data_IF_728083999427
#
_entry.id   IF_728083999427
#
_cell.length_a   1.000
_cell.length_b   1.000
_cell.length_c   1.000
_cell.angle_alpha   90.00
_cell.angle_beta   90.00
_cell.angle_gamma   90.00
#
_symmetry.space_group_name_H-M   'P 1'
#
loop_
_entity.id
_entity.type
_entity.pdbx_description
1 polymer ?
#
# COMPACT_ATOMS: atom_id res chain seq x y z
N UNK A 1 14.60 10.85 0.65
CA UNK A 1 13.56 11.15 1.81
C UNK A 1 12.60 12.05 2.35
N UNK A 2 11.73 11.71 2.54
CA UNK A 2 10.85 12.86 3.39
C UNK A 2 10.48 12.76 4.42
N UNK A 3 10.47 13.72 5.08
CA UNK A 3 10.63 13.47 6.69
C UNK A 3 9.24 14.90 7.52
N UNK A 4 7.86 14.84 7.67
CA UNK A 4 6.99 15.37 8.10
C UNK A 4 6.94 14.81 9.38
N UNK A 5 6.55 16.50 10.31
CA UNK A 5 6.82 16.07 11.46
C UNK A 5 5.49 16.69 12.01
N UNK A 6 4.61 16.50 12.78
CA UNK A 6 3.08 17.62 13.01
C UNK A 6 2.49 18.35 11.80
N UNK A 7 2.56 17.50 11.07
CA UNK A 7 2.09 18.39 9.37
C UNK A 7 0.68 18.62 10.20
N UNK A 8 0.25 19.64 9.40
CA UNK A 8 -0.95 20.10 9.81
C UNK A 8 -1.91 19.24 8.21
N UNK A 9 -3.11 18.63 8.63
CA UNK A 9 -4.18 18.24 7.61
C UNK A 9 -5.77 18.65 8.05
N UNK A 10 -6.59 19.12 7.31
CA UNK A 10 -7.94 19.88 7.80
C UNK A 10 -8.99 18.60 7.20
N UNK A 11 -9.50 18.03 8.34
CA UNK A 11 -10.53 16.56 8.79
C UNK A 11 -12.04 17.70 9.04
N UNK A 12 -12.58 16.35 9.34
CA UNK A 12 -14.05 16.51 9.84
C UNK A 12 -14.33 17.98 10.12
N UNK A 13 -15.16 18.73 10.28
CA UNK A 13 -15.68 19.74 10.57
C UNK A 13 -14.60 20.95 10.34
N UNK A 14 -13.84 20.96 9.19
CA UNK A 14 -13.45 21.87 9.08
C UNK A 14 -11.92 21.68 9.93
N UNK A 15 -12.03 21.02 10.75
CA UNK A 15 -10.79 20.88 12.15
C UNK A 15 -9.44 20.26 11.66
N UNK A 16 -8.18 21.22 12.10
CA UNK A 16 -6.90 20.63 12.37
C UNK A 16 -6.87 20.15 13.03
N UNK A 17 -5.92 18.93 12.40
CA UNK A 17 -5.12 18.07 13.10
C UNK A 17 -3.76 17.26 12.46
N UNK A 18 -2.96 16.90 13.14
CA UNK A 18 -1.61 16.59 13.07
C UNK A 18 -1.25 14.86 12.62
N UNK A 19 -0.77 14.80 11.52
CA UNK A 19 0.08 13.85 11.06
C UNK A 19 1.61 13.73 11.11
N UNK A 20 2.13 12.14 11.08
CA UNK A 20 3.42 12.46 10.57
C UNK A 20 3.51 11.57 9.23
N UNK A 21 4.51 11.65 8.35
CA UNK A 21 4.83 11.08 6.80
C UNK A 21 6.26 10.84 7.02
N UNK A 22 7.00 9.76 6.68
CA UNK A 22 8.10 9.31 6.85
C UNK A 22 8.27 8.77 5.44
N UNK A 23 8.99 8.95 4.26
CA UNK A 23 9.34 8.49 2.97
C UNK A 23 10.81 7.77 3.12
N UNK A 24 11.68 6.73 3.89
CA UNK A 24 12.97 6.59 3.80
C UNK A 24 13.62 6.81 2.23
N UNK A 25 15.20 6.67 2.23
CA UNK A 25 15.78 6.37 0.76
C UNK A 25 15.56 5.18 -0.15
N UNK A 26 15.05 4.41 0.48
CA UNK A 26 15.32 2.68 -0.11
C UNK A 26 13.98 2.61 -0.01
N UNK A 27 13.03 3.89 -0.37
CA UNK A 27 11.73 3.52 -0.61
C UNK A 27 11.20 2.58 -1.29
N UNK A 28 10.65 1.57 -1.04
CA UNK A 28 10.22 0.15 -1.42
C UNK A 28 8.27 0.33 -2.33
N UNK A 29 8.03 1.41 -2.30
CA UNK A 29 6.95 2.28 -3.09
C UNK A 29 5.64 1.73 -2.53
N UNK A 30 5.67 1.33 -0.95
CA UNK A 30 4.25 1.09 -0.18
C UNK A 30 4.51 1.75 1.00
N UNK A 31 3.43 2.36 1.15
CA UNK A 31 2.89 3.33 2.32
C UNK A 31 1.88 2.86 3.68
N UNK A 32 2.17 2.55 4.50
CA UNK A 32 1.93 2.01 5.71
C UNK A 32 1.02 3.41 6.53
N UNK A 33 -0.53 3.72 6.34
CA UNK A 33 -1.27 4.46 6.63
C UNK A 33 -1.71 4.23 8.07
N UNK A 34 -1.51 4.27 9.15
CA UNK A 34 -1.27 3.92 10.91
C UNK A 34 -2.71 4.73 11.43
N UNK A 35 -3.89 4.07 11.58
CA UNK A 35 -5.10 4.57 12.53
C UNK A 35 -4.64 4.03 13.70
N UNK A 36 -5.15 5.00 14.99
CA UNK A 36 -4.91 4.53 16.01
C UNK A 36 -6.56 4.11 16.83
N UNK A 37 -6.37 3.75 17.80
CA UNK A 37 -7.90 3.16 19.02
C UNK A 37 -8.62 4.37 19.42
N UNK A 38 -9.37 3.75 20.13
CA UNK A 38 -10.21 4.77 21.19
C UNK A 38 -9.35 5.01 21.74
N UNK A 39 -9.51 6.56 22.39
CA UNK A 39 -8.60 7.41 23.30
C UNK A 39 -6.92 7.04 23.25
N UNK A 40 -6.86 6.77 21.60
CA UNK A 40 -5.28 7.00 21.35
C UNK A 40 -4.73 8.05 20.61
N UNK A 41 -3.97 7.93 20.56
CA UNK A 41 -2.96 9.45 19.28
C UNK A 41 -2.13 8.40 18.48
N UNK A 42 -1.14 9.56 17.42
CA UNK A 42 -0.61 8.67 16.66
C UNK A 42 0.98 8.51 17.42
N UNK A 43 1.26 9.02 18.45
CA UNK A 43 1.97 9.01 19.30
C UNK A 43 2.20 8.25 20.71
N UNK A 44 1.52 7.55 20.44
CA UNK A 44 0.52 6.54 22.14
C UNK A 44 1.05 5.64 22.05
N UNK A 45 2.22 5.07 23.21
CA UNK A 45 2.95 3.84 23.41
C UNK A 45 4.30 3.39 22.39
N UNK A 46 4.43 2.37 21.66
CA UNK A 46 5.60 1.84 21.19
C UNK A 46 5.26 2.48 19.62
N UNK A 47 4.20 3.39 18.84
CA UNK A 47 3.84 3.80 17.52
C UNK A 47 5.24 4.13 16.61
N UNK A 48 5.69 5.06 17.87
CA UNK A 48 6.87 5.49 16.74
C UNK A 48 8.70 4.53 17.01
N UNK A 49 8.35 3.70 17.57
CA UNK A 49 8.71 2.30 17.42
C UNK A 49 8.70 1.68 16.27
N UNK A 50 6.99 1.36 16.18
CA UNK A 50 6.84 0.50 15.26
C UNK A 50 6.84 1.62 13.81
N UNK A 51 6.46 2.83 13.63
CA UNK A 51 7.09 3.81 12.44
C UNK A 51 8.70 3.16 11.96
N UNK A 52 9.32 3.59 12.64
CA UNK A 52 11.04 2.97 12.59
C UNK A 52 11.09 1.34 12.19
N UNK A 53 10.52 0.82 12.70
CA UNK A 53 10.64 -0.46 11.95
C UNK A 53 10.33 -0.59 10.72
N UNK A 54 9.06 -0.54 10.03
CA UNK A 54 8.61 -0.45 9.07
C UNK A 54 9.59 0.69 7.75
N UNK A 55 10.08 1.95 8.60
CA UNK A 55 10.92 2.81 7.65
C UNK A 55 12.16 2.25 7.70
N UNK A 56 12.75 1.55 8.53
CA UNK A 56 14.24 0.90 8.83
C UNK A 56 14.20 -0.55 7.24
N UNK A 57 12.79 -1.04 6.72
CA UNK A 57 12.59 -1.81 5.78
C UNK A 57 12.45 -1.07 4.17
N UNK A 58 12.53 -0.32 4.43
CA UNK A 58 12.52 0.54 3.43
C UNK A 58 10.61 0.92 2.91
N UNK A 59 10.01 0.58 4.04
CA UNK A 59 8.36 1.42 3.79
C UNK A 59 8.22 2.72 4.46
N UNK A 60 7.23 3.43 3.41
CA UNK A 60 6.71 4.68 4.08
C UNK A 60 5.75 4.11 5.39
N UNK A 61 5.43 5.61 5.82
CA UNK A 61 4.54 5.36 7.43
C UNK A 61 4.33 6.58 7.38
N UNK A 62 2.85 6.93 7.66
CA UNK A 62 1.66 7.68 8.08
C UNK A 62 1.38 7.32 8.86
N UNK A 63 1.14 8.16 10.05
CA UNK A 63 0.34 8.15 11.47
C UNK A 63 -0.12 9.69 11.76
N UNK A 64 -1.59 9.96 12.15
CA UNK A 64 -2.00 10.87 12.58
C UNK A 64 -3.09 10.98 13.47
N UNK A 65 -3.35 12.12 14.11
CA UNK A 65 -4.92 11.95 15.06
C UNK A 65 -5.93 12.27 14.43
N UNK A 66 -6.61 11.29 14.80
CA UNK A 66 -8.35 11.91 14.09
C UNK A 66 -8.76 13.24 14.69
N UNK A 67 -9.39 14.00 14.49
CA UNK A 67 -9.81 15.57 14.39
C UNK A 67 -10.31 15.54 16.02
N UNK A 68 -10.81 14.84 16.14
CA UNK A 68 -12.09 14.49 17.15
C UNK A 68 -11.40 13.61 18.49
N UNK A 69 -10.24 13.08 18.64
CA UNK A 69 -9.69 12.25 19.52
C UNK A 69 -9.34 13.06 20.73
N UNK A 70 -9.37 14.21 21.02
CA UNK A 70 -9.57 15.50 22.27
C UNK A 70 -8.05 15.90 22.06
N UNK A 71 -7.27 15.47 20.96
CA UNK A 71 -5.90 16.48 20.98
C UNK A 71 -6.14 18.11 20.00
N UNK A 72 -5.19 18.50 19.54
CA UNK A 72 -5.41 19.78 18.94
C UNK A 72 -3.61 19.91 18.06
N UNK A 73 -3.60 21.10 17.53
CA UNK A 73 -2.94 21.40 16.67
C UNK A 73 -1.74 21.91 17.63
N UNK A 74 -1.74 21.90 18.66
CA UNK A 74 -0.28 22.37 19.28
C UNK A 74 0.15 21.61 20.69
N UNK A 75 -0.96 20.57 20.94
CA UNK A 75 -1.08 19.20 21.88
C UNK A 75 -1.82 18.53 20.97
N UNK A 76 -1.24 17.46 20.64
CA UNK A 76 -1.98 16.50 20.10
C UNK A 76 -1.89 15.16 21.20
N UNK A 77 -1.67 15.21 22.29
CA UNK A 77 -1.66 14.14 22.94
C UNK A 77 -2.25 14.69 24.64
N UNK A 78 -2.65 13.51 25.54
CA UNK A 78 -3.04 13.76 26.52
C UNK A 78 -4.14 14.53 26.93
N UNK A 79 -5.07 14.68 25.42
CA UNK A 79 -6.55 15.55 25.64
C UNK A 79 -7.08 16.43 25.63
N UNK A 80 -6.16 17.23 25.38
CA UNK A 80 -6.40 18.98 26.15
C UNK A 80 -7.32 19.60 25.66
N UNK A 81 -7.93 18.82 24.57
CA UNK A 81 -9.49 19.29 23.87
C UNK A 81 -10.64 18.51 24.04
N UNK A 82 -11.34 18.35 25.49
CA UNK A 82 -12.39 17.37 25.79
C UNK A 82 -13.96 17.48 25.24
N UNK A 83 -14.47 19.22 24.92
CA UNK A 83 -15.22 19.32 24.08
C UNK A 83 -14.99 18.87 22.84
N UNK A 84 -14.28 19.04 21.91
CA UNK A 84 -13.66 18.00 20.56
C UNK A 84 -14.11 16.64 20.85
N UNK A 85 -13.41 15.82 21.77
CA UNK A 85 -13.82 14.64 22.15
C UNK A 85 -15.35 14.22 22.30
N UNK A 86 -15.77 14.92 22.79
CA UNK A 86 -17.42 14.82 23.21
C UNK A 86 -18.31 15.05 22.02
N UNK A 87 -17.95 15.81 21.00
CA UNK A 87 -18.06 15.74 19.73
C UNK A 87 -17.99 14.54 18.38
N UNK A 88 -16.95 13.86 19.33
CA UNK A 88 -16.38 12.79 18.36
C UNK A 88 -17.08 11.71 17.61
N UNK A 89 -17.58 11.18 16.72
CA UNK A 89 -18.69 10.06 16.07
C UNK A 89 -17.89 9.37 15.13
N UNK A 90 -18.55 8.36 14.93
CA UNK A 90 -17.71 7.41 14.03
C UNK A 90 -17.99 7.67 12.16
N UNK A 91 -18.55 8.35 11.91
CA UNK A 91 -19.00 8.88 10.32
C UNK A 91 -17.53 9.95 10.15
N UNK A 92 -17.31 11.27 11.94
CA UNK A 92 -16.30 11.84 11.33
C UNK A 92 -14.55 10.96 11.05
N UNK A 93 -14.52 9.71 11.99
CA UNK A 93 -13.30 8.80 12.20
C UNK A 93 -13.28 8.79 10.81
N UNK A 94 -14.19 7.95 10.00
CA UNK A 94 -14.32 7.49 8.33
C UNK A 94 -13.73 8.53 7.95
N UNK A 95 -14.56 9.69 7.97
CA UNK A 95 -14.32 11.02 7.03
C UNK A 95 -12.89 11.36 7.27
N UNK A 96 -11.79 11.50 8.07
CA UNK A 96 -11.30 11.71 8.61
C UNK A 96 -10.17 10.96 7.85
N UNK A 97 -9.84 9.56 7.53
CA UNK A 97 -9.37 9.01 6.95
C UNK A 97 -9.03 9.31 5.42
N UNK A 98 -10.51 9.78 4.74
CA UNK A 98 -10.57 10.45 3.41
C UNK A 98 -9.96 11.37 3.41
N UNK A 99 -9.86 12.06 4.24
CA UNK A 99 -8.99 13.77 4.74
C UNK A 99 -7.72 13.91 4.22
N UNK A 100 -7.44 12.51 5.32
CA UNK A 100 -5.81 12.81 5.12
C UNK A 100 -5.19 12.06 4.24
N UNK A 101 -5.49 11.06 3.41
CA UNK A 101 -5.31 10.84 2.13
C UNK A 101 -4.98 11.20 1.21
N UNK A 102 -6.36 12.28 0.74
CA UNK A 102 -6.04 13.18 -0.25
C UNK A 102 -4.96 14.63 0.19
N UNK A 103 -4.46 14.47 1.62
CA UNK A 103 -3.17 15.43 2.05
C UNK A 103 -1.87 14.58 1.54
N UNK A 104 -1.98 13.60 2.17
CA UNK A 104 -1.06 12.75 2.06
C UNK A 104 -0.58 12.25 0.45
N UNK A 105 -1.31 12.09 -0.46
CA UNK A 105 -1.00 12.06 -1.50
C UNK A 105 -0.80 13.54 -2.48
N UNK A 106 -0.72 14.88 -1.86
CA UNK A 106 0.28 15.55 -2.60
C UNK A 106 1.50 15.30 -2.39
N UNK A 107 2.11 14.52 -1.25
CA UNK A 107 3.64 14.57 -1.05
C UNK A 107 4.41 13.11 -1.26
N UNK A 108 3.67 12.10 -1.78
CA UNK A 108 3.88 10.72 -1.86
C UNK A 108 4.33 10.46 -3.53
N UNK A 109 4.63 9.26 -3.98
CA UNK A 109 5.03 9.27 -5.13
C UNK A 109 3.53 8.76 -6.14
N UNK A 110 3.26 9.10 -7.36
CA UNK A 110 1.92 8.42 -7.76
C UNK A 110 1.81 7.03 -8.04
N UNK A 111 2.86 6.28 -8.22
CA UNK A 111 2.28 4.66 -7.94
C UNK A 111 2.66 4.31 -6.77
N UNK A 112 2.71 5.08 -5.93
CA UNK A 112 2.36 4.37 -4.13
C UNK A 112 1.16 3.63 -3.67
N UNK A 113 1.62 2.35 -3.28
CA UNK A 113 0.66 1.24 -2.88
C UNK A 113 0.20 1.53 -1.26
N UNK A 114 -1.29 2.26 -0.82
CA UNK A 114 -1.54 2.44 0.47
C UNK A 114 -2.03 1.42 1.10
N UNK A 115 -1.56 1.10 2.19
CA UNK A 115 -2.40 0.02 3.13
C UNK A 115 -2.95 0.69 4.46
N UNK A 116 -4.04 0.68 4.62
CA UNK A 116 -4.30 1.00 5.68
C UNK A 116 -4.05 0.11 6.95
N UNK A 117 -3.75 0.43 8.12
CA UNK A 117 -3.10 -0.37 9.05
C UNK A 117 -4.07 0.23 10.37
N UNK A 118 -5.18 -0.39 10.80
CA UNK A 118 -6.13 0.08 11.88
C UNK A 118 -5.73 -1.14 13.59
N UNK A 119 -5.51 0.05 14.39
CA UNK A 119 -5.71 -0.90 15.81
C UNK A 119 -7.14 -0.39 16.44
N UNK A 120 -7.63 -1.85 17.14
CA UNK A 120 -8.89 -1.34 17.44
C UNK A 120 -9.72 -1.10 17.10
N UNK A 121 -10.52 0.01 17.50
CA UNK A 121 -11.48 1.02 16.70
C UNK A 121 -11.22 1.59 15.47
N UNK A 122 -9.80 1.91 15.46
CA UNK A 122 -9.11 1.98 14.11
C UNK A 122 -9.02 0.80 12.99
N UNK A 123 -9.12 -0.23 13.05
CA UNK A 123 -9.51 -1.03 12.79
C UNK A 123 -10.59 -1.04 11.78
N UNK A 124 -11.75 -1.18 13.04
CA UNK A 124 -13.01 -0.85 12.02
C UNK A 124 -13.07 0.34 11.41
N UNK A 125 -12.83 1.16 11.35
CA UNK A 125 -12.76 2.59 10.59
C UNK A 125 -11.44 1.93 9.60
N UNK A 126 -10.72 1.46 9.53
CA UNK A 126 -9.97 0.56 8.37
C UNK A 126 -10.82 0.13 7.14
N UNK A 127 -11.50 -0.41 8.00
CA UNK A 127 -12.13 -1.69 7.30
C UNK A 127 -13.65 -0.78 6.54
N UNK A 128 -14.14 0.40 7.07
CA UNK A 128 -15.46 1.48 6.46
C UNK A 128 -15.18 1.98 5.63
N UNK A 129 -13.91 2.34 5.26
CA UNK A 129 -12.56 3.19 4.02
C UNK A 129 -12.56 1.70 2.89
N UNK A 130 -12.67 0.68 2.86
CA UNK A 130 -12.40 -0.58 2.27
C UNK A 130 -12.64 0.19 0.65
N UNK A 131 -13.93 0.89 0.46
CA UNK A 131 -14.44 1.40 -1.15
C UNK A 131 -12.91 2.60 -1.79
N UNK A 132 -12.22 3.07 -0.86
CA UNK A 132 -11.90 4.13 -1.47
C UNK A 132 -10.70 3.42 -2.44
N UNK A 133 -10.30 3.86 -3.76
CA UNK A 133 -9.95 3.33 -4.58
C UNK A 133 -8.37 4.02 -4.35
N UNK A 134 -7.89 4.62 -3.56
CA UNK A 134 -6.70 5.09 -3.15
C UNK A 134 -5.82 3.81 -1.90
N UNK A 135 -6.90 3.29 -1.59
CA UNK A 135 -6.52 1.80 -1.06
C UNK A 135 -6.04 0.99 -1.41
N UNK A 136 -4.73 0.60 -1.34
CA UNK A 136 -4.34 -1.26 -1.92
C UNK A 136 -4.44 -2.16 -1.08
N UNK A 137 -5.05 -2.00 0.43
CA UNK A 137 -5.13 -3.46 1.18
C UNK A 137 -5.08 -2.61 2.49
N UNK A 138 -6.17 -3.39 3.09
CA UNK A 138 -6.47 -3.01 4.59
C UNK A 138 -5.97 -4.32 5.81
N UNK A 139 -5.58 -3.45 6.79
CA UNK A 139 -4.84 -4.71 8.09
C UNK A 139 -5.08 -4.29 9.52
N UNK A 140 -5.86 -5.04 9.79
CA UNK A 140 -6.27 -5.31 11.47
C UNK A 140 -5.82 -5.71 12.69
N UNK A 141 -5.76 -4.98 13.53
CA UNK A 141 -4.88 -5.03 14.67
C UNK A 141 -5.86 -5.05 15.56
N UNK A 142 -6.01 -6.38 16.71
CA UNK A 142 -6.99 -6.21 17.67
C UNK A 142 -8.52 -5.61 17.82
N UNK A 143 -8.90 -5.44 16.13
CA UNK A 143 -10.18 -4.70 15.34
C UNK A 143 -11.32 -4.88 16.46
N UNK A 144 -11.97 -3.61 16.18
CA UNK A 144 -13.45 -4.06 16.81
C UNK A 144 -14.51 -4.74 15.59
N UNK A 145 -15.24 -5.60 15.36
CA UNK A 145 -16.23 -5.86 13.87
C UNK A 145 -17.27 -5.17 14.08
N UNK A 146 -17.90 -4.83 15.11
CA UNK A 146 -19.07 -3.89 15.02
C UNK A 146 -19.03 -2.62 15.62
N UNK A 147 -19.74 -1.64 15.89
CA UNK A 147 -19.71 -0.42 16.36
C UNK A 147 -20.93 -0.73 17.33
N UNK A 148 -21.97 -1.56 16.75
CA UNK A 148 -23.65 -1.42 17.48
C UNK A 148 -23.36 -2.48 18.60
N UNK A 149 -22.50 -3.09 18.75
CA UNK A 149 -21.73 -4.16 19.98
C UNK A 149 -21.62 -2.99 21.51
N UNK A 150 -21.43 -1.57 20.95
CA UNK A 150 -20.90 -0.87 21.48
C UNK A 150 -21.87 -0.15 22.41
N UNK A 151 -22.73 -0.30 22.10
CA UNK A 151 -24.64 0.33 22.29
C UNK A 151 -25.47 -0.52 22.52
N UNK A 152 -25.15 -1.50 22.95
CA UNK A 152 -26.27 -2.86 23.57
C UNK A 152 -27.08 -2.52 25.07
N UNK A 153 -26.23 -1.97 25.68
CA UNK A 153 -26.69 -1.51 27.23
C UNK A 153 -28.03 -0.20 27.33
N UNK A 154 -29.17 -1.13 26.93
CA UNK A 154 -30.40 0.03 26.99
C UNK A 154 -30.11 0.87 28.22
N UNK A 155 -30.18 0.43 29.13
CA UNK A 155 -30.04 1.44 30.19
C UNK A 155 -29.30 2.42 30.33
N UNK A 156 -27.93 2.48 30.03
CA UNK A 156 -26.41 2.84 29.37
C UNK A 156 -27.32 3.77 28.29
N UNK A 157 -27.91 3.63 27.37
CA UNK A 157 -28.69 4.97 26.33
C UNK A 157 -29.84 5.27 26.96
N UNK A 158 -30.15 5.01 27.74
CA UNK A 158 -32.10 5.70 28.29
C UNK A 158 -31.17 7.24 29.20
N UNK A 159 -30.23 6.48 30.30
CA UNK A 159 -29.21 7.52 30.86
C UNK A 159 -28.28 8.67 30.07
N UNK A 160 -27.60 8.21 29.04
CA UNK A 160 -27.37 9.15 27.81
C UNK A 160 -28.38 9.83 27.27
N UNK A 161 -29.15 9.43 26.97
CA UNK A 161 -30.22 10.44 26.39
C UNK A 161 -30.70 11.59 27.22
N UNK A 162 -31.35 11.26 28.36
CA UNK A 162 -31.60 11.88 29.39
C UNK A 162 -30.56 12.81 29.67
N UNK A 163 -29.53 12.39 30.11
CA UNK A 163 -28.40 13.64 30.25
C UNK A 163 -28.08 14.23 29.19
N UNK A 164 -27.96 14.00 27.85
CA UNK A 164 -27.60 14.37 26.88
C UNK A 164 -25.44 14.38 26.64
N UNK A 165 -24.68 13.76 27.82
CA UNK A 165 -24.11 13.36 27.60
C UNK A 165 -23.45 12.17 28.94
N UNK A 166 -22.22 11.24 28.63
CA UNK A 166 -22.21 10.10 29.81
C UNK A 166 -20.26 10.79 29.18
N UNK A 167 -20.09 10.13 30.54
CA UNK A 167 -18.58 9.94 31.07
C UNK A 167 -17.76 8.74 30.85
N UNK A 168 -16.50 8.30 30.86
CA UNK A 168 -15.94 7.32 30.65
C UNK A 168 -14.37 7.82 31.21
N UNK A 169 -13.85 6.94 32.55
CA UNK A 169 -13.00 7.48 32.93
C UNK A 169 -11.56 6.97 32.16
N UNK A 170 -10.62 7.49 31.83
CA UNK A 170 -9.52 7.25 31.14
C UNK A 170 -8.60 6.98 31.91
N UNK A 171 -8.03 5.63 32.25
CA UNK A 171 -7.68 4.83 33.32
C UNK A 171 -5.72 5.49 33.74
N UNK A 172 -5.33 5.76 32.20
CA UNK A 172 -3.97 6.77 32.11
C UNK A 172 -3.97 8.06 33.13
N UNK A 173 -4.93 8.86 32.42
CA UNK A 173 -4.78 10.11 32.57
C UNK A 173 -5.95 10.69 33.56
N UNK A 174 -6.70 9.66 34.22
CA UNK A 174 -7.97 9.50 35.26
C UNK A 174 -8.73 10.94 34.71
N UNK A 175 -8.48 12.00 33.56
CA UNK A 175 -9.63 12.45 32.85
C UNK A 175 -10.85 11.40 33.34
N UNK A 176 -12.39 12.76 33.14
CA UNK A 176 -13.29 11.99 32.71
C UNK A 176 -13.43 12.10 31.37
N UNK A 177 -13.53 11.26 30.38
CA UNK A 177 -13.42 11.67 28.71
C UNK A 177 -15.64 11.72 28.52
N UNK A 178 -15.80 13.08 28.01
CA UNK A 178 -17.08 13.47 27.68
C UNK A 178 -17.88 12.50 26.61
N UNK A 179 -18.76 12.08 26.43
CA UNK A 179 -19.30 11.67 25.16
C UNK A 179 -20.81 12.31 24.44
N UNK A 180 -20.95 13.28 23.80
CA UNK A 180 -22.38 13.59 23.26
C UNK A 180 -23.36 12.37 22.91
N UNK A 181 -24.82 12.69 22.95
CA UNK A 181 -25.33 11.47 23.08
C UNK A 181 -25.30 11.72 21.09
N UNK A 182 -24.80 12.82 20.81
CA UNK A 182 -24.96 12.59 19.39
C UNK A 182 -23.92 11.80 18.42
N UNK A 183 -23.06 11.06 19.34
CA UNK A 183 -22.43 9.91 18.99
C UNK A 183 -23.69 8.73 18.43
N UNK A 184 -24.20 8.57 19.63
CA UNK A 184 -25.42 7.11 18.95
C UNK A 184 -26.16 7.73 18.25
N UNK A 185 -26.75 8.92 17.68
CA UNK A 185 -27.42 9.44 16.76
C UNK A 185 -26.68 9.70 15.57
N UNK A 186 -25.47 9.94 15.24
CA UNK A 186 -24.72 10.29 14.35
C UNK A 186 -24.47 8.63 13.76
N UNK A 187 -24.29 7.44 15.06
CA UNK A 187 -24.22 6.15 14.48
C UNK A 187 -25.52 5.21 13.99
N UNK A 188 -26.73 5.97 14.37
CA UNK A 188 -28.55 5.38 14.03
C UNK A 188 -28.39 6.19 12.80
N UNK A 189 -28.21 7.52 12.52
CA UNK A 189 -28.53 7.71 11.00
C UNK A 189 -27.27 7.04 9.79
N UNK A 190 -26.26 6.86 9.80
CA UNK A 190 -25.30 6.56 9.26
C UNK A 190 -25.03 4.83 9.62
N UNK A 191 -25.91 4.09 9.96
CA UNK A 191 -25.97 2.88 10.05
C UNK A 191 -25.83 1.73 9.28
N UNK A 192 -26.03 1.88 7.84
CA UNK A 192 -25.67 1.25 6.61
C UNK A 192 -24.18 1.73 6.27
N UNK A 193 -23.79 2.83 6.48
CA UNK A 193 -22.17 3.32 5.97
C UNK A 193 -21.58 2.99 7.22
N UNK A 194 -22.01 2.62 8.38
CA UNK A 194 -21.23 2.12 9.64
C UNK A 194 -21.22 0.89 9.58
N UNK A 195 -21.10 -0.11 8.64
CA UNK A 195 -21.58 -1.64 9.35
C UNK A 195 -20.54 -2.24 8.84
N UNK A 196 -19.49 -2.04 10.16
CA UNK A 196 -18.26 -2.85 9.73
C UNK A 196 -18.59 -4.66 8.84
N UNK A 197 -19.43 -5.56 9.39
CA UNK A 197 -19.89 -6.65 8.65
C UNK A 197 -20.30 -6.80 7.09
N UNK A 198 -20.70 -5.92 6.60
CA UNK A 198 -21.37 -5.11 5.36
C UNK A 198 -19.82 -4.84 4.36
N UNK A 199 -19.27 -3.99 4.71
CA UNK A 199 -17.86 -3.44 4.55
C UNK A 199 -17.36 -5.05 4.16
N UNK A 200 -16.75 -5.48 5.16
CA UNK A 200 -16.14 -7.16 5.03
C UNK A 200 -16.58 -7.61 3.87
N UNK A 201 -17.94 -8.08 4.14
CA UNK A 201 -18.51 -8.93 3.03
C UNK A 201 -18.26 -8.39 1.57
N UNK A 202 -18.24 -7.03 0.97
CA UNK A 202 -17.94 -6.35 0.11
C UNK A 202 -16.72 -6.00 -0.36
N UNK A 203 -15.83 -6.47 0.59
CA UNK A 203 -14.26 -6.33 0.39
C UNK A 203 -13.29 -6.76 -0.84
N UNK A 204 -12.78 -6.34 -1.50
CA UNK A 204 -11.99 -6.90 -3.05
C UNK A 204 -10.87 -6.52 -3.05
N UNK A 205 -10.54 -5.95 -1.61
CA UNK A 205 -8.89 -5.58 -1.43
C UNK A 205 -8.46 -6.86 -0.76
N UNK A 206 -7.10 -7.20 -0.98
CA UNK A 206 -6.06 -8.04 -0.30
C UNK A 206 -6.27 -7.18 1.54
N UNK A 207 -6.51 -8.66 2.30
CA UNK A 207 -6.74 -8.12 4.37
C UNK A 207 -5.65 -8.55 4.27
N UNK A 208 -5.27 -8.57 5.97
CA UNK A 208 -5.08 -9.04 6.86
C UNK A 208 -5.53 -8.61 8.23
N UNK A 209 -5.63 -9.78 9.10
CA UNK A 209 -6.29 -9.69 10.63
C UNK A 209 -5.72 -10.53 11.31
N UNK A 210 -5.03 -9.68 12.11
CA UNK A 210 -4.71 -9.92 13.26
C UNK A 210 -5.07 -9.22 14.65
N UNK A 211 -5.25 -10.41 15.63
CA UNK A 211 -5.11 -10.25 16.99
C UNK A 211 -4.48 -11.24 18.11
N UNK A 212 -4.57 -10.55 19.37
CA UNK A 212 -4.11 -11.21 20.49
C UNK A 212 -4.80 -12.42 20.64
N UNK A 213 -4.53 -13.51 21.53
CA UNK A 213 -5.50 -14.19 22.43
C UNK A 213 -5.51 -14.15 23.74
N UNK A 214 -4.93 -12.54 24.33
CA UNK A 214 -5.17 -12.48 25.67
C UNK A 214 -5.52 -11.17 26.00
N UNK A 215 -6.19 -10.53 24.65
CA UNK A 215 -7.27 -9.36 24.43
C UNK A 215 -8.65 -9.16 25.39
N UNK A 216 -7.90 -8.86 25.95
CA UNK A 216 -9.25 -8.45 27.44
C UNK A 216 -10.70 -7.03 26.77
N UNK A 217 -9.93 -6.58 25.96
CA UNK A 217 -10.68 -5.16 25.62
C UNK A 217 -11.37 -5.16 24.04
N UNK A 218 -10.62 -5.72 22.94
CA UNK A 218 -11.62 -6.52 22.01
C UNK A 218 -11.31 -8.11 22.30
N UNK A 219 -12.50 -8.78 22.32
CA UNK A 219 -12.61 -10.17 22.36
C UNK A 219 -11.94 -10.38 20.70
N UNK A 220 -11.22 -11.99 20.99
CA UNK A 220 -10.80 -12.45 19.59
C UNK A 220 -11.59 -12.80 18.72
N UNK A 221 -12.81 -13.22 19.30
CA UNK A 221 -14.38 -13.72 18.73
C UNK A 221 -14.52 -12.91 17.62
N UNK A 222 -14.58 -11.16 17.84
CA UNK A 222 -14.19 -9.85 16.74
C UNK A 222 -13.14 -10.30 15.74
N UNK A 223 -12.05 -11.00 15.90
CA UNK A 223 -11.12 -11.08 14.90
C UNK A 223 -11.71 -12.68 14.15
N UNK A 224 -12.14 -13.32 14.89
CA UNK A 224 -12.62 -14.50 14.51
C UNK A 224 -13.72 -13.77 12.96
N UNK A 225 -14.95 -13.17 13.56
CA UNK A 225 -15.86 -12.29 12.95
C UNK A 225 -15.41 -11.52 12.01
N UNK A 226 -14.46 -10.70 12.02
CA UNK A 226 -13.88 -10.30 10.63
C UNK A 226 -13.06 -11.30 9.58
N UNK A 227 -12.38 -12.08 10.10
CA UNK A 227 -11.35 -13.11 9.49
C UNK A 227 -12.42 -13.61 8.67
N UNK A 228 -14.03 -14.60 8.95
CA UNK A 228 -14.83 -15.08 8.28
C UNK A 228 -15.28 -14.22 7.68
N UNK A 229 -16.08 -12.71 8.05
CA UNK A 229 -16.72 -12.19 6.88
C UNK A 229 -15.86 -11.54 5.49
N UNK A 230 -14.28 -11.48 5.63
CA UNK A 230 -13.31 -11.11 4.92
C UNK A 230 -12.94 -12.55 3.89
N UNK A 231 -12.90 -13.50 4.17
CA UNK A 231 -12.96 -15.14 4.04
C UNK A 231 -11.31 -15.05 3.91
N UNK A 232 -10.74 -14.10 5.12
CA UNK A 232 -9.08 -14.10 5.08
C UNK A 232 -8.85 -15.30 6.35
N UNK A 233 -7.66 -15.60 6.39
CA UNK A 233 -6.94 -16.33 7.57
C UNK A 233 -6.96 -14.73 8.85
N UNK A 234 -7.47 -15.45 9.85
CA UNK A 234 -6.80 -14.72 11.08
C UNK A 234 -5.25 -15.62 11.52
N UNK A 235 -4.49 -14.37 11.91
CA UNK A 235 -3.73 -14.98 12.36
C UNK A 235 -3.38 -14.13 13.94
N UNK A 236 -3.39 -15.40 14.93
CA UNK A 236 -3.62 -15.06 16.26
C UNK A 236 -1.97 -14.77 16.76
N UNK A 237 -1.50 -14.24 17.89
CA UNK A 237 -0.36 -13.81 18.18
C UNK A 237 -0.59 -14.56 19.50
N UNK A 238 0.25 -15.67 19.93
CA UNK A 238 -0.11 -16.09 21.13
C UNK A 238 0.24 -15.32 22.32
N UNK A 239 -0.57 -15.38 23.27
CA UNK A 239 0.26 -14.64 24.92
C UNK A 239 -0.02 -12.91 24.46
N UNK A 240 -0.32 -12.43 23.03
CA UNK A 240 -0.65 -10.97 23.19
C UNK A 240 -1.95 -10.36 23.43
N UNK A 241 -1.93 -9.23 24.30
CA UNK A 241 -3.16 -8.80 24.74
C UNK A 241 -3.16 -7.43 24.03
N UNK A 242 -4.16 -6.71 24.34
CA UNK A 242 -5.04 -5.68 23.24
C UNK A 242 -3.97 -4.78 22.34
N UNK A 243 -2.90 -4.49 22.85
CA UNK A 243 -1.58 -3.83 22.36
C UNK A 243 -0.63 -4.40 21.78
N UNK A 244 -0.53 -5.50 22.18
CA UNK A 244 0.76 -6.15 21.87
C UNK A 244 1.63 -6.44 22.45
N UNK A 245 1.95 -5.99 24.00
CA UNK A 245 2.53 -5.60 24.85
C UNK A 245 3.44 -4.33 24.77
N UNK A 246 2.59 -3.48 24.52
CA UNK A 246 2.73 -1.83 24.54
C UNK A 246 2.33 -1.33 25.01
N UNK A 247 2.75 -0.47 26.12
CA UNK A 247 1.73 0.91 27.10
C UNK A 247 2.43 2.20 26.89
N UNK A 248 1.52 3.07 27.34
CA UNK A 248 2.01 4.62 27.12
C UNK A 248 2.30 5.49 28.53
N UNK A 249 3.44 5.90 28.76
CA UNK A 249 4.18 6.23 27.58
C UNK A 249 5.19 4.66 28.03
N UNK A 250 5.73 4.86 26.71
CA UNK A 250 6.72 3.66 26.37
C UNK A 250 8.07 4.48 25.97
N UNK A 251 9.14 3.82 27.15
CA UNK A 251 9.92 4.37 26.85
C UNK A 251 11.53 3.32 26.85
N UNK A 252 11.14 2.29 26.01
CA UNK A 252 12.09 1.39 25.47
C UNK A 252 12.28 2.08 24.09
N UNK A 253 13.55 1.74 23.55
CA UNK A 253 13.82 2.15 22.14
C UNK A 253 13.61 0.78 21.25
N UNK A 254 13.33 -0.41 21.72
CA UNK A 254 13.08 -1.34 21.25
C UNK A 254 11.32 -1.61 20.90
N UNK A 255 11.13 -2.24 20.04
CA UNK A 255 9.50 -2.83 20.17
C UNK A 255 9.45 -3.87 21.47
N UNK A 256 7.94 -3.76 21.57
CA UNK A 256 7.39 -5.05 22.43
C UNK A 256 7.39 -6.35 21.62
N UNK A 257 7.96 -7.70 22.30
CA UNK A 257 8.21 -8.70 21.39
C UNK A 257 6.86 -9.06 20.43
N UNK A 258 5.58 -9.38 20.83
CA UNK A 258 4.77 -9.28 20.18
C UNK A 258 3.89 -8.78 19.15
N UNK A 259 4.64 -7.22 19.32
CA UNK A 259 4.24 -6.79 18.21
C UNK A 259 5.87 -6.44 17.10
N UNK A 260 7.08 -7.12 16.95
CA UNK A 260 8.02 -7.04 16.37
C UNK A 260 7.26 -8.30 15.43
N UNK A 261 6.22 -9.11 15.72
CA UNK A 261 5.94 -10.55 15.34
C UNK A 261 5.04 -10.12 14.15
N UNK A 262 3.99 -8.79 15.11
CA UNK A 262 3.08 -8.22 14.13
C UNK A 262 3.52 -7.46 12.76
N UNK A 263 4.85 -7.08 13.08
CA UNK A 263 5.82 -6.52 12.05
C UNK A 263 5.83 -7.28 11.03
N UNK A 264 6.58 -8.87 11.50
CA UNK A 264 6.71 -9.35 10.26
C UNK A 264 5.76 -9.78 9.73
N UNK A 265 4.81 -10.12 10.13
CA UNK A 265 3.28 -10.33 9.21
C UNK A 265 3.48 -9.41 8.98
N UNK A 266 2.99 -8.45 8.89
CA UNK A 266 2.77 -6.68 7.80
C UNK A 266 3.92 -6.52 6.80
N UNK A 267 4.99 -6.90 7.02
CA UNK A 267 6.13 -6.72 6.05
C UNK A 267 5.89 -8.03 4.93
N UNK A 268 5.61 -9.33 5.74
CA UNK A 268 5.49 -10.82 5.00
C UNK A 268 4.33 -10.13 3.79
N UNK A 269 3.26 -9.73 4.46
CA UNK A 269 1.55 -9.44 4.13
C UNK A 269 1.98 -9.11 2.94
N UNK A 270 2.36 -7.44 3.03
CA UNK A 270 2.67 -6.47 2.09
C UNK A 270 3.89 -6.47 0.99
N UNK A 271 4.36 -7.33 1.22
CA UNK A 271 6.28 -8.02 -0.31
C UNK A 271 4.87 -9.18 -0.55
N UNK A 272 4.49 -9.56 -0.64
CA UNK A 272 3.34 -10.53 -1.10
C UNK A 272 3.01 -9.95 -2.06
N UNK A 273 2.04 -9.32 -1.51
CA UNK A 273 1.50 -8.15 -2.80
C UNK A 273 1.90 -7.82 -4.40
N UNK A 274 3.23 -7.44 -3.70
CA UNK A 274 3.97 -6.76 -5.04
C UNK A 274 4.59 -8.03 -5.50
N UNK A 275 4.75 -8.87 -5.32
CA UNK A 275 4.85 -10.37 -6.54
C UNK A 275 4.28 -10.43 -6.89
N UNK A 276 2.73 -10.75 -6.32
CA UNK A 276 1.38 -10.67 -7.66
C UNK A 276 0.96 -9.40 -8.64
N UNK A 277 1.35 -8.15 -8.42
CA UNK A 277 0.82 -7.25 -9.12
C UNK A 277 1.52 -7.58 -10.73
N UNK A 278 0.06 -7.20 -11.27
CA UNK A 278 0.67 -7.78 -12.84
C UNK A 278 1.45 -6.48 -13.41
N UNK A 279 2.64 -7.41 -13.95
CA UNK A 279 3.10 -5.80 -14.10
C UNK A 279 3.10 -5.40 -15.71
N UNK A 280 3.06 -4.14 -15.36
CA UNK A 280 2.88 -3.14 -16.79
C UNK A 280 3.73 -3.73 -18.07
N UNK A 281 2.67 -3.11 -19.19
CA UNK A 281 3.48 -3.27 -20.18
C UNK A 281 5.09 -2.60 -20.16
N UNK A 282 5.65 -1.96 -20.22
CA UNK A 282 6.80 -1.47 -19.50
C UNK A 282 7.80 -2.49 -19.07
N UNK A 283 7.21 -2.89 -17.76
CA UNK A 283 8.02 -3.82 -16.99
C UNK A 283 7.57 -4.74 -17.66
N UNK A 284 7.05 -5.52 -18.29
CA UNK A 284 6.71 -6.69 -19.41
C UNK A 284 7.95 -6.99 -20.55
N UNK A 285 7.87 -5.58 -21.22
CA UNK A 285 8.97 -5.10 -22.18
C UNK A 285 10.57 -5.04 -21.71
N UNK A 286 10.67 -4.38 -20.36
CA UNK A 286 12.02 -4.42 -20.12
C UNK A 286 12.62 -5.96 -19.46
N UNK A 287 11.67 -6.80 -18.67
CA UNK A 287 11.96 -8.32 -18.51
C UNK A 287 12.16 -9.19 -19.61
N UNK A 288 11.56 -8.68 -20.70
CA UNK A 288 12.21 -9.59 -21.86
C UNK A 288 13.24 -9.18 -22.76
N UNK A 289 13.66 -8.02 -22.60
CA UNK A 289 15.06 -7.20 -22.62
C UNK A 289 16.13 -7.71 -21.55
N UNK A 290 15.95 -7.94 -20.49
CA UNK A 290 16.76 -8.48 -19.75
C UNK A 290 16.78 -10.07 -19.75
N UNK A 291 15.89 -10.73 -20.49
CA UNK A 291 16.05 -12.09 -20.64
C UNK A 291 17.00 -12.49 -21.69
N UNK A 292 17.05 -11.43 -22.69
CA UNK A 292 17.14 -11.76 -23.90
C UNK A 292 18.76 -11.13 -23.59
N UNK A 293 19.50 -10.07 -23.10
CA UNK A 293 20.29 -9.75 -22.33
C UNK A 293 21.05 -11.19 -21.46
N UNK A 294 20.70 -12.00 -21.41
CA UNK A 294 21.13 -13.20 -20.77
C UNK A 294 21.82 -14.17 -21.32
N UNK A 295 21.16 -14.14 -22.73
CA UNK A 295 21.20 -15.66 -23.42
C UNK A 295 22.46 -15.72 -24.19
N UNK A 296 23.90 -14.90 -24.07
CA UNK A 296 24.89 -15.44 -24.04
C UNK A 296 25.70 -16.17 -22.78
N UNK A 297 25.07 -15.16 -21.67
CA UNK A 297 26.07 -15.39 -20.34
C UNK A 297 25.68 -14.19 -19.21
N UNK A 298 27.36 -13.74 -19.24
CA UNK A 298 26.90 -12.55 -19.29
C UNK A 298 26.58 -11.23 -19.34
N UNK A 299 26.01 -10.07 -18.46
CA UNK A 299 25.75 -9.23 -19.43
C UNK A 299 26.89 -8.03 -19.61
N UNK A 300 27.04 -7.73 -20.50
CA UNK A 300 27.73 -6.92 -20.91
C UNK A 300 27.97 -5.24 -20.61
N UNK A 301 29.05 -4.51 -20.17
CA UNK A 301 28.89 -2.89 -19.92
C UNK A 301 27.94 -2.62 -20.66
N UNK A 302 27.88 -2.71 -21.95
CA UNK A 302 27.44 -1.71 -23.12
C UNK A 302 25.89 -1.88 -22.96
N UNK A 303 25.56 -3.56 -23.10
CA UNK A 303 24.16 -4.13 -23.02
C UNK A 303 23.76 -2.98 -21.41
N UNK A 304 23.78 -3.38 -20.42
CA UNK A 304 23.63 -2.94 -19.36
C UNK A 304 23.26 -1.27 -19.20
N UNK A 305 24.32 -0.63 -19.72
CA UNK A 305 23.94 0.85 -20.21
C UNK A 305 22.72 1.19 -20.73
N UNK A 306 22.31 0.32 -22.09
CA UNK A 306 21.58 0.15 -23.14
C UNK A 306 20.20 0.34 -22.27
N UNK A 307 20.11 -0.72 -21.36
CA UNK A 307 18.80 -1.41 -20.66
C UNK A 307 18.78 -0.29 -20.03
N UNK A 308 19.65 0.30 -19.05
CA UNK A 308 19.37 1.48 -18.38
C UNK A 308 18.85 2.67 -18.93
N UNK A 309 18.96 3.03 -20.05
CA UNK A 309 18.56 4.16 -20.98
C UNK A 309 17.46 3.71 -21.11
N UNK A 310 16.88 2.50 -21.30
CA UNK A 310 15.32 2.14 -22.08
C UNK A 310 14.59 2.44 -20.68
N UNK A 311 14.77 1.96 -19.74
CA UNK A 311 14.36 1.42 -18.51
C UNK A 311 13.79 3.13 -18.01
N UNK A 312 15.09 4.16 -18.10
CA UNK A 312 14.58 5.53 -18.42
C UNK A 312 13.56 5.96 -18.84
N UNK A 313 13.32 5.57 -20.05
CA UNK A 313 12.36 6.45 -21.31
C UNK A 313 11.20 5.69 -20.76
N UNK A 314 11.23 4.57 -20.41
CA UNK A 314 9.70 3.51 -19.74
C UNK A 314 8.85 4.21 -18.34
N UNK A 315 9.69 4.90 -17.85
CA UNK A 315 10.09 5.84 -16.36
C UNK A 315 10.14 4.77 -15.48
N UNK A 316 10.83 3.49 -15.56
CA UNK A 316 11.35 2.71 -14.61
C UNK A 316 12.76 3.37 -13.96
N UNK A 317 12.95 2.87 -12.47
CA UNK A 317 13.98 3.25 -11.57
C UNK A 317 15.37 1.83 -12.42
N UNK A 318 16.36 2.20 -11.92
CA UNK A 318 17.14 1.46 -12.35
C UNK A 318 17.18 0.28 -10.73
N UNK A 319 16.28 0.26 -9.73
CA UNK A 319 16.09 -0.40 -8.73
C UNK A 319 14.66 -1.90 -9.23
N UNK A 320 13.55 -0.61 -9.76
CA UNK A 320 12.73 -1.73 -10.49
C UNK A 320 13.69 -2.56 -11.87
N UNK A 321 14.28 -2.26 -12.57
CA UNK A 321 15.25 -2.70 -13.75
C UNK A 321 15.84 -3.65 -12.91
N UNK A 322 16.41 -3.86 -12.14
CA UNK A 322 17.52 -4.80 -11.22
C UNK A 322 16.57 -6.02 -10.67
N UNK A 323 15.56 -5.60 -10.15
CA UNK A 323 14.19 -6.73 -9.69
C UNK A 323 13.66 -7.51 -10.87
N UNK A 324 13.69 -6.68 -12.20
CA UNK A 324 13.16 -7.65 -12.99
C UNK A 324 14.34 -8.72 -13.80
N UNK A 325 15.23 -8.92 -13.26
CA UNK A 325 16.52 -9.44 -13.68
C UNK A 325 16.56 -10.40 -12.69
N UNK A 326 16.05 -10.53 -11.56
CA UNK A 326 15.56 -12.04 -10.58
C UNK A 326 13.69 -12.04 -10.88
N UNK A 327 13.51 -12.03 -11.44
CA UNK A 327 11.98 -12.20 -12.04
C UNK A 327 11.77 -13.50 -12.44
N UNK A 328 10.42 -14.60 -12.46
CA UNK A 328 10.74 -15.39 -13.64
C UNK A 328 9.11 -14.72 -13.96
N UNK A 329 8.88 -14.66 -15.23
CA UNK A 329 7.39 -13.92 -15.50
C UNK A 329 7.36 -15.09 -16.68
N UNK A 330 5.84 -15.33 -17.12
CA UNK A 330 5.39 -15.76 -18.03
C UNK A 330 5.02 -14.73 -19.15
N UNK A 331 5.71 -14.24 -19.41
CA UNK A 331 4.76 -12.98 -20.30
C UNK A 331 4.22 -13.37 -22.15
N UNK A 332 3.02 -12.89 -22.08
CA UNK A 332 2.29 -12.86 -23.57
C UNK A 332 2.75 -11.60 -24.63
N UNK A 333 2.68 -11.81 -25.80
CA UNK A 333 2.96 -10.50 -26.46
C UNK A 333 2.10 -9.49 -26.46
N UNK A 334 2.42 -8.10 -27.02
CA UNK A 334 1.25 -7.28 -27.00
C UNK A 334 0.62 -7.61 -28.13
N UNK A 335 -0.75 -7.19 -27.54
CA UNK A 335 -1.87 -7.21 -28.36
C UNK A 335 -2.00 -6.68 -29.73
N UNK A 336 -1.38 -5.39 -29.65
CA UNK A 336 -1.03 -3.84 -30.79
C UNK A 336 -0.28 -4.51 -31.71
N UNK A 337 -0.24 -4.74 -32.94
CA UNK A 337 0.73 -5.22 -33.96
C UNK A 337 2.34 -4.23 -34.22
N UNK A 338 1.46 -2.81 -34.14
CA UNK A 338 2.85 -1.94 -34.21
C UNK A 338 3.76 -1.88 -32.79
N UNK A 339 3.01 -2.00 -31.63
CA UNK A 339 3.81 -2.70 -30.35
C UNK A 339 4.86 -3.74 -30.36
N UNK A 340 3.95 -5.51 -31.43
CA UNK A 340 4.70 -6.16 -31.34
C UNK A 340 6.23 -5.86 -32.13
N UNK A 341 5.96 -4.92 -33.45
CA UNK A 341 6.76 -4.31 -34.15
C UNK A 341 8.19 -3.63 -33.27
N UNK A 342 7.68 -2.57 -32.32
CA UNK A 342 8.66 -1.84 -31.75
C UNK A 342 9.43 -2.64 -30.57
N UNK A 343 8.72 -3.72 -30.08
CA UNK A 343 9.00 -4.34 -29.05
C UNK A 343 10.12 -5.13 -29.67
N UNK A 344 10.08 -5.55 -30.85
CA UNK A 344 11.14 -6.68 -31.30
C UNK A 344 12.41 -5.94 -31.72
N UNK A 345 12.08 -4.74 -32.34
CA UNK A 345 13.19 -3.88 -32.90
C UNK A 345 13.82 -3.13 -31.59
N UNK A 346 13.60 -3.15 -30.41
CA UNK A 346 13.93 -2.70 -29.60
C UNK A 346 15.34 -3.63 -29.03
N UNK A 347 14.66 -5.25 -28.97
CA UNK A 347 15.51 -6.54 -28.99
C UNK A 347 16.79 -6.37 -29.56
N UNK A 348 16.19 -6.21 -31.20
CA UNK A 348 17.55 -6.28 -32.02
C UNK A 348 18.34 -5.09 -31.51
N UNK A 349 17.79 -3.85 -31.41
CA UNK A 349 18.85 -3.05 -31.16
C UNK A 349 19.76 -3.10 -29.84
N UNK A 350 19.59 -3.90 -28.94
CA UNK A 350 20.00 -4.74 -27.67
C UNK A 350 21.19 -5.53 -27.88
N UNK A 351 20.80 -6.70 -29.14
CA UNK A 351 21.47 -7.53 -29.32
C UNK A 351 23.25 -6.73 -30.40
N UNK A 352 22.58 -6.19 -31.08
CA UNK A 352 23.22 -5.23 -31.45
C UNK A 352 24.10 -3.70 -30.91
N UNK A 353 24.20 -3.90 -29.78
CA UNK A 353 24.92 -2.36 -28.77
C UNK A 353 26.09 -2.67 -29.01
N UNK A 354 27.08 -3.83 -29.08
CA UNK A 354 28.37 -4.08 -28.94
C UNK A 354 28.89 -4.31 -30.46
N UNK A 355 28.41 -4.62 -31.55
CA UNK A 355 28.38 -4.81 -32.84
C UNK A 355 29.33 -6.74 -32.26
N UNK A 356 29.09 -7.32 -32.02
CA UNK A 356 29.18 -8.68 -31.25
C UNK A 356 28.44 -9.33 -31.46
N UNK A 357 27.79 -9.87 -32.39
CA UNK A 357 26.14 -10.65 -32.51
C UNK A 357 26.82 -12.03 -32.44
N UNK A 358 25.80 -12.81 -31.36
CA UNK A 358 26.51 -14.44 -31.08
C UNK A 358 25.45 -15.23 -32.20
N UNK A 359 25.74 -16.22 -32.13
CA UNK A 359 24.81 -17.11 -32.88
C UNK A 359 23.33 -17.83 -32.26
N UNK A 360 23.59 -17.28 -30.65
CA UNK A 360 22.49 -18.23 -29.72
C UNK A 360 21.84 -16.70 -29.70
N UNK A 361 22.44 -15.91 -29.61
CA UNK A 361 21.05 -13.99 -29.90
C UNK A 361 20.77 -13.97 -30.89
N UNK A 362 20.81 -14.70 -32.47
CA UNK A 362 20.31 -14.67 -33.04
C UNK A 362 19.23 -15.64 -33.74
N UNK A 363 19.36 -17.01 -32.91
CA UNK A 363 18.12 -18.01 -33.37
C UNK A 363 17.10 -17.15 -31.74
N UNK A 364 17.89 -16.76 -30.67
CA UNK A 364 16.48 -15.85 -29.56
C UNK A 364 15.69 -14.85 -30.05
N UNK A 365 16.70 -13.96 -30.75
CA UNK A 365 15.65 -12.86 -31.84
C UNK A 365 14.35 -13.40 -32.62
N UNK A 366 14.94 -14.47 -33.52
CA UNK A 366 14.27 -15.26 -34.76
C UNK A 366 13.04 -16.03 -34.20
N UNK A 367 13.01 -16.74 -32.60
CA UNK A 367 12.69 -17.13 -32.12
C UNK A 367 10.75 -16.54 -31.10
N UNK A 368 12.09 -15.16 -30.85
CA UNK A 368 11.01 -14.63 -30.19
C UNK A 368 9.96 -13.52 -31.48
N UNK A 369 10.55 -13.31 -32.51
CA UNK A 369 10.05 -12.96 -34.00
C UNK A 369 8.80 -13.68 -33.52
N UNK A 370 9.12 -15.03 -33.55
CA UNK A 370 7.73 -16.37 -34.31
C UNK A 370 6.98 -16.24 -33.23
N UNK A 371 7.41 -15.99 -31.70
CA UNK A 371 6.44 -15.71 -30.30
C UNK A 371 5.33 -14.78 -30.90
N UNK A 372 5.91 -13.79 -30.99
CA UNK A 372 5.23 -12.36 -31.86
C UNK A 372 4.65 -11.89 -32.55
N UNK A 373 4.38 -13.53 -33.41
CA UNK A 373 3.74 -13.37 -34.67
C UNK A 373 4.03 -12.19 -35.79
N UNK A 374 5.28 -11.80 -35.95
CA UNK A 374 6.31 -11.25 -36.63
C UNK A 374 6.29 -12.01 -38.28
N UNK A 375 6.28 -11.33 -39.22
CA UNK A 375 6.46 -11.84 -40.38
C UNK A 375 8.21 -12.51 -40.35
N UNK A 376 8.67 -13.50 -40.61
CA UNK A 376 9.85 -14.08 -40.56
C UNK A 376 10.70 -12.80 -41.56
N UNK A 377 10.30 -13.21 -42.68
CA UNK A 377 10.79 -11.99 -43.92
C UNK A 377 11.39 -10.58 -43.09
N UNK A 378 9.99 -9.91 -43.16
CA UNK A 378 10.69 -8.55 -42.43
C UNK A 378 11.13 -8.96 -41.36
N UNK A 379 11.02 -9.76 -40.53
CA UNK A 379 12.35 -10.23 -39.14
C UNK A 379 13.87 -9.90 -39.70
N UNK A 380 13.99 -10.81 -40.73
CA UNK A 380 15.43 -11.21 -41.65
C UNK A 380 15.92 -9.86 -42.16
N UNK A 381 14.68 -8.61 -42.65
CA UNK A 381 15.03 -8.00 -43.28
C UNK A 381 15.60 -6.91 -41.90
N UNK A 382 14.72 -6.51 -40.78
CA UNK A 382 15.24 -5.46 -39.98
C UNK A 382 16.48 -5.96 -39.62
N UNK A 383 17.01 -7.59 -39.00
CA UNK A 383 18.67 -8.33 -38.30
C UNK A 383 19.55 -7.91 -39.64
N UNK A 384 19.18 -8.20 -41.01
CA UNK A 384 20.14 -8.37 -41.94
C UNK A 384 20.51 -6.17 -41.63
N UNK A 385 19.82 -5.52 -42.15
CA UNK A 385 19.82 -4.00 -42.55
C UNK A 385 20.86 -3.86 -41.06
N UNK A 386 20.56 -4.21 -39.70
CA UNK A 386 21.43 -3.59 -38.58
C UNK A 386 22.69 -4.05 -38.95
N UNK A 387 22.96 -5.25 -39.25
CA UNK A 387 24.10 -5.77 -39.53
C UNK A 387 25.11 -5.18 -40.05
N UNK A 388 24.34 -4.91 -41.64
CA UNK A 388 24.92 -3.78 -42.49
C UNK A 388 25.26 -2.63 -42.14
N UNK A 389 24.94 -1.88 -40.94
CA UNK A 389 24.89 -0.93 -40.44
C UNK A 389 24.99 -0.67 -39.17
N UNK A 390 26.29 -1.26 -38.82
CA UNK A 390 26.49 -1.15 -37.37
C UNK A 390 26.39 0.18 -36.41
N UNK A 391 25.82 0.55 -35.39
CA UNK A 391 25.74 1.52 -34.49
C UNK A 391 24.77 2.66 -35.63
N UNK A 392 23.86 2.39 -36.33
CA UNK A 392 22.78 2.97 -36.73
C UNK A 392 21.51 2.43 -36.48
N UNK A 393 20.10 3.53 -36.20
CA UNK A 393 18.86 3.02 -36.52
C UNK A 393 18.16 2.85 -37.57
N UNK A 394 17.06 2.01 -37.65
CA UNK A 394 16.17 2.40 -38.91
C UNK A 394 14.92 3.96 -38.35
N UNK A 395 14.78 4.01 -39.26
CA UNK A 395 13.95 5.24 -39.58
C UNK A 395 12.63 4.94 -39.57
N UNK A 396 11.57 5.32 -38.27
CA UNK A 396 10.43 4.77 -38.06
C UNK A 396 9.97 4.43 -39.01
N UNK A 397 9.67 5.37 -40.10
CA UNK A 397 8.58 4.96 -41.11
C UNK A 397 9.39 3.98 -42.21
N UNK A 398 10.87 3.80 -42.31
CA UNK A 398 11.17 2.56 -42.89
C UNK A 398 10.74 1.03 -42.51
N UNK A 399 10.84 1.24 -40.95
CA UNK A 399 10.60 -0.01 -40.54
C UNK A 399 9.40 -0.21 -40.35
N UNK A 400 8.15 0.64 -40.55
CA UNK A 400 6.96 0.30 -40.59
C UNK A 400 6.70 -0.13 -42.32
N UNK A 401 7.39 0.39 -43.16
CA UNK A 401 7.50 -0.32 -44.62
C UNK A 401 7.69 -1.34 -44.75
N UNK A 402 8.91 -1.79 -44.01
CA UNK A 402 8.98 -3.35 -44.11
C UNK A 402 8.28 -4.51 -43.36
N UNK A 403 7.45 -4.16 -42.30
CA UNK A 403 6.66 -5.12 -41.64
C UNK A 403 5.06 -4.70 -43.26
N UNK A 404 5.13 -3.59 -43.25
CA UNK A 404 3.77 -3.75 -44.19
C UNK A 404 3.52 -4.03 -45.75
N UNK A 405 5.06 -4.32 -46.23
CA UNK A 405 5.05 -4.74 -47.51
C UNK A 405 5.22 -6.40 -47.97
N UNK A 406 5.21 -6.50 -46.61
CA UNK A 406 5.47 -8.22 -46.38
C UNK A 406 3.86 -8.77 -46.08
N UNK A 407 2.92 -8.22 -45.60
CA UNK A 407 1.31 -8.64 -45.42
C UNK A 407 0.32 -9.01 -46.82
N UNK A 408 1.39 -8.89 -48.32
CA UNK A 408 0.39 -9.96 -48.99
C UNK A 408 1.20 -11.17 -49.53
#
# INVERSE_FOLDING_TARGET
MLHLRNAIYIGSNKRASLFDLEIPEDYNGNLIVFIHGYMGFKDWGAWNILEKSFTYQGFGFCKFNLTHNGGNSTNGIDFPDLESFAKNTYSKEKNDVVYLLNEVQKHIPKNTLIHLMGHSRGGGVALLNHENENVHSIITLASISSISKRFEDFEMLKKWKETGVRFVQNQRTKQQMPHNYSQYLDFIEFKEELNIEKACKSLNKPNLVIHGDKDTSVSIEEGVEIATWTNSPLYTIEGADHTFGSSHPWNSKELPEKLEEVVALISTFILKQNKNKPITENEALMFQLTEMSKVDGDIKEMEFGFLLQIAHQLGLSKEELMELFEKKINHTPPKNELERIVQFYRLCLLMFVDNELHHDELKALRNTAIKMGLPPFATEQVINWLQIHPGESIPKNELIKIFQTNFN
#
